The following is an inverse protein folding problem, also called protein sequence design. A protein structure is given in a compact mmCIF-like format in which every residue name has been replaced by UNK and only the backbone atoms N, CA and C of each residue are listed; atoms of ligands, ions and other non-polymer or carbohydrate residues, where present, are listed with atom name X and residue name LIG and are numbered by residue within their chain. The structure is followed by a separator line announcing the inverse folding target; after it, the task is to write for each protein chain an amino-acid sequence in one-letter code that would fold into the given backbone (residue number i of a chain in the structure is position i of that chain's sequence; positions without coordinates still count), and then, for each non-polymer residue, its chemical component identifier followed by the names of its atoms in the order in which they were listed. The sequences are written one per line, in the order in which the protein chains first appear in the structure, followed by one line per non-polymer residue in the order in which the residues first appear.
data_IF_973892729169
#
_entry.id   IF_973892729169
#
_cell.length_a   1.000
_cell.length_b   1.000
_cell.length_c   1.000
_cell.angle_alpha   90.00
_cell.angle_beta   90.00
_cell.angle_gamma   90.00
#
_symmetry.space_group_name_H-M   'P 1'
#
loop_
_entity.id
_entity.type
_entity.pdbx_description
1 polymer ?
#
# COMPACT_ATOMS: atom_id res chain seq x y z
N UNK A 1 28.23 -0.45 -50.19
CA UNK A 1 28.39 0.07 -48.65
C UNK A 1 26.65 0.26 -47.72
N UNK A 2 26.61 -0.30 -47.36
CA UNK A 2 25.17 0.03 -46.63
C UNK A 2 25.97 0.02 -44.82
N UNK A 3 25.48 1.35 -44.86
CA UNK A 3 25.94 1.94 -43.08
C UNK A 3 25.41 1.41 -42.28
N UNK A 4 25.45 0.82 -41.31
CA UNK A 4 25.09 0.04 -40.23
C UNK A 4 24.91 1.45 -39.53
N UNK A 5 23.38 2.03 -39.03
CA UNK A 5 23.28 2.93 -38.00
C UNK A 5 22.94 2.29 -36.90
N UNK A 6 24.28 1.73 -35.92
CA UNK A 6 24.06 1.35 -34.35
C UNK A 6 23.08 2.10 -33.68
N UNK A 7 21.81 1.86 -33.84
CA UNK A 7 20.83 2.50 -32.52
C UNK A 7 22.16 2.43 -31.28
N UNK A 8 22.47 3.43 -31.36
CA UNK A 8 23.31 3.76 -29.62
C UNK A 8 21.90 4.08 -28.79
N UNK A 9 21.51 2.70 -28.53
CA UNK A 9 19.89 3.33 -27.01
C UNK A 9 20.76 2.66 -25.40
N UNK A 10 21.05 4.51 -25.26
CA UNK A 10 21.77 4.73 -24.10
C UNK A 10 20.64 4.06 -22.78
N UNK A 11 21.17 3.33 -22.65
CA UNK A 11 20.86 2.30 -21.09
C UNK A 11 20.73 3.33 -20.15
N UNK A 12 19.49 3.59 -19.60
CA UNK A 12 19.01 4.34 -18.40
C UNK A 12 19.36 3.88 -17.09
N UNK A 13 20.52 3.25 -16.82
CA UNK A 13 21.04 2.62 -15.44
C UNK A 13 20.42 3.12 -14.36
N UNK A 14 19.73 2.56 -13.53
CA UNK A 14 19.48 2.71 -12.03
C UNK A 14 18.02 4.01 -12.02
N UNK A 15 17.18 3.40 -12.62
CA UNK A 15 15.47 4.60 -12.65
C UNK A 15 15.21 4.82 -11.73
N UNK A 16 14.48 5.80 -11.47
CA UNK A 16 13.97 6.51 -10.80
C UNK A 16 12.63 5.97 -10.81
N UNK A 17 12.15 5.13 -9.73
CA UNK A 17 10.12 4.34 -9.47
C UNK A 17 9.66 5.25 -8.26
N UNK A 18 8.40 5.60 -8.67
CA UNK A 18 7.77 5.93 -7.87
C UNK A 18 6.33 4.79 -7.70
N UNK A 19 6.51 4.36 -6.41
CA UNK A 19 5.48 3.28 -6.02
C UNK A 19 3.94 4.41 -5.14
N UNK A 20 2.88 4.17 -6.24
CA UNK A 20 1.92 4.81 -4.99
C UNK A 20 1.41 3.69 -4.37
N UNK A 21 1.30 3.58 -3.06
CA UNK A 21 0.89 2.93 -1.92
C UNK A 21 1.91 2.10 -1.14
N UNK A 22 2.11 1.62 -0.23
CA UNK A 22 2.70 0.61 0.53
C UNK A 22 2.80 -0.50 1.23
N UNK A 23 1.18 -0.68 1.39
CA UNK A 23 0.77 -1.85 1.54
C UNK A 23 1.48 -3.11 1.29
N UNK A 24 0.72 -4.42 1.75
CA UNK A 24 1.48 -5.38 1.44
C UNK A 24 2.07 -5.98 0.49
N UNK A 25 1.07 -5.64 -1.18
CA UNK A 25 1.03 -6.02 -1.94
C UNK A 25 2.00 -5.05 -3.08
N UNK A 26 1.76 -3.69 -2.42
CA UNK A 26 2.94 -2.63 -3.18
C UNK A 26 4.30 -2.57 -2.47
N UNK A 27 4.31 -3.32 -1.40
CA UNK A 27 5.30 -3.29 -0.79
C UNK A 27 6.44 -4.57 -1.25
N UNK A 28 5.85 -6.20 -1.66
CA UNK A 28 6.29 -6.87 -2.40
C UNK A 28 6.90 -5.89 -3.78
N UNK A 29 6.35 -5.05 -4.44
CA UNK A 29 6.80 -4.64 -5.92
C UNK A 29 7.81 -3.66 -5.06
N UNK A 30 7.63 -3.08 -4.64
CA UNK A 30 8.84 -2.10 -4.02
C UNK A 30 10.16 -2.72 -3.29
N UNK A 31 10.56 -4.13 -2.68
CA UNK A 31 11.06 -4.96 -2.28
C UNK A 31 11.91 -5.24 -3.68
N UNK A 32 11.00 -5.71 -4.75
CA UNK A 32 11.70 -6.13 -5.58
C UNK A 32 12.66 -5.63 -6.71
N UNK A 33 12.09 -4.04 -6.88
CA UNK A 33 12.54 -3.19 -7.48
C UNK A 33 13.40 -2.37 -7.57
N UNK A 34 13.86 -2.20 -5.79
CA UNK A 34 15.06 -1.86 -4.92
C UNK A 34 15.97 -3.43 -5.35
N UNK A 35 15.71 -4.04 -4.71
CA UNK A 35 16.50 -5.40 -4.78
C UNK A 35 17.26 -5.78 -6.22
N UNK A 36 16.56 -4.96 -7.00
CA UNK A 36 16.96 -5.59 -8.79
C UNK A 36 17.94 -3.97 -8.86
N UNK A 37 18.36 -3.15 -7.69
CA UNK A 37 19.01 -1.60 -8.23
C UNK A 37 18.50 -0.64 -8.43
N UNK A 38 16.93 -0.51 -8.54
CA UNK A 38 16.53 0.08 -8.71
C UNK A 38 16.43 1.54 -7.29
N UNK A 39 16.10 3.22 -7.41
CA UNK A 39 15.77 4.01 -6.73
C UNK A 39 14.05 3.97 -6.68
N UNK A 40 13.71 3.58 -5.46
CA UNK A 40 12.63 3.24 -5.15
C UNK A 40 11.94 4.30 -4.77
N UNK A 41 10.94 5.47 -4.22
CA UNK A 41 9.94 5.74 -3.72
C UNK A 41 8.90 5.40 -3.42
N UNK A 42 8.10 5.64 -2.30
CA UNK A 42 7.27 4.80 -1.96
C UNK A 42 6.67 6.23 -1.46
N UNK A 43 5.38 6.37 -2.12
CA UNK A 43 3.92 7.32 -1.23
C UNK A 43 2.56 6.61 -0.96
N UNK A 44 2.38 7.07 0.32
CA UNK A 44 1.74 6.80 1.35
C UNK A 44 0.14 7.57 1.63
N UNK A 45 -0.90 7.35 2.20
CA UNK A 45 -1.42 7.97 2.60
C UNK A 45 -0.84 8.60 4.46
N UNK A 46 -1.50 9.18 4.89
CA UNK A 46 -0.94 9.75 6.65
C UNK A 46 -1.79 8.76 7.88
N UNK A 47 -2.92 7.94 7.43
CA UNK A 47 -3.32 6.79 7.75
C UNK A 47 -3.49 5.78 7.82
N UNK A 48 -2.52 5.01 6.97
CA UNK A 48 -2.85 3.85 6.15
C UNK A 48 -3.19 2.71 7.21
N UNK A 49 -4.13 1.37 6.60
CA UNK A 49 -5.31 0.22 6.89
C UNK A 49 -4.34 -0.77 6.52
N UNK A 50 -3.16 -0.92 6.50
CA UNK A 50 -3.05 -2.34 6.18
C UNK A 50 -3.37 -3.42 7.48
N UNK A 51 -4.09 -4.72 7.09
CA UNK A 51 -4.21 -5.77 8.10
C UNK A 51 -2.56 -6.90 8.60
N UNK A 52 -2.27 -6.59 7.06
CA UNK A 52 -0.98 -7.36 6.86
C UNK A 52 0.02 -6.24 7.11
N UNK A 53 0.24 -5.99 7.98
CA UNK A 53 1.13 -4.83 9.06
C UNK A 53 2.48 -4.84 8.86
N UNK A 54 2.98 -6.50 9.27
CA UNK A 54 4.18 -7.29 8.92
C UNK A 54 5.04 -7.48 8.30
N UNK A 55 4.26 -7.07 6.88
CA UNK A 55 4.92 -7.05 5.97
C UNK A 55 4.16 -6.16 4.97
N UNK A 56 4.20 -4.60 5.05
CA UNK A 56 4.07 -3.59 4.99
C UNK A 56 4.84 -2.20 5.25
N UNK A 57 5.30 -1.93 4.61
CA UNK A 57 6.03 -0.81 4.45
C UNK A 57 4.98 0.88 5.01
N UNK A 58 4.16 0.77 4.61
CA UNK A 58 3.07 1.41 5.23
C UNK A 58 3.30 2.28 6.54
N UNK A 59 3.77 0.98 7.28
CA UNK A 59 3.83 0.95 9.20
C UNK A 59 4.81 1.94 9.01
N UNK A 60 5.80 2.46 8.25
CA UNK A 60 7.28 3.66 8.24
C UNK A 60 6.08 4.63 8.83
N UNK A 61 4.82 5.16 8.01
CA UNK A 61 4.24 6.18 8.63
C UNK A 61 4.08 6.51 9.92
N UNK A 62 3.98 5.45 10.62
CA UNK A 62 3.63 5.03 12.32
C UNK A 62 4.67 5.35 12.96
N UNK A 63 5.77 4.56 12.70
CA UNK A 63 6.67 4.09 13.45
C UNK A 63 8.05 4.80 12.91
N UNK A 64 8.01 6.04 11.87
CA UNK A 64 9.37 6.60 11.36
C UNK A 64 9.93 5.27 10.16
N UNK A 65 9.84 4.11 10.55
CA UNK A 65 10.26 3.48 9.26
C UNK A 65 9.86 1.82 9.84
N UNK A 66 9.73 1.16 8.60
CA UNK A 66 9.47 -0.65 8.51
C UNK A 66 10.57 -1.28 7.84
N UNK A 67 10.47 -2.46 8.41
CA UNK A 67 11.59 -3.19 7.69
C UNK A 67 10.97 -4.53 7.09
N UNK A 68 11.23 -5.07 5.95
CA UNK A 68 10.44 -6.39 5.05
C UNK A 68 11.72 -7.19 4.47
N UNK A 69 12.17 -8.20 4.83
CA UNK A 69 12.75 -8.96 4.28
C UNK A 69 14.30 -8.81 4.11
N UNK A 70 14.78 -7.81 4.90
CA UNK A 70 16.05 -6.88 4.70
C UNK A 70 15.96 -5.57 3.76
N UNK A 71 14.46 -4.74 3.33
CA UNK A 71 14.63 -3.76 2.84
C UNK A 71 13.85 -2.75 3.87
N UNK A 72 14.20 -1.73 3.99
CA UNK A 72 13.92 -0.38 4.91
C UNK A 72 13.38 0.38 4.29
N UNK A 73 11.95 0.65 4.65
CA UNK A 73 11.72 2.01 3.81
C UNK A 73 11.24 2.87 5.42
N UNK A 74 11.58 4.75 5.26
CA UNK A 74 12.05 5.68 5.64
C UNK A 74 11.13 6.39 5.48
N UNK A 75 10.29 6.91 7.18
CA UNK A 75 9.00 8.60 6.51
C UNK A 75 10.73 9.23 6.41
N UNK A 76 9.86 10.43 5.35
CA UNK A 76 10.96 11.61 5.13
C UNK A 76 9.13 12.58 5.36
N UNK A 77 9.92 13.06 6.61
CA UNK A 77 9.07 14.06 6.58
C UNK A 77 8.17 15.28 5.93
N UNK A 78 7.50 15.83 6.06
CA UNK A 78 7.05 17.26 4.97
C UNK A 78 8.19 18.73 5.82
N UNK A 79 8.31 19.45 5.12
CA UNK A 79 9.21 20.71 5.79
C UNK A 79 8.09 21.37 6.42
N UNK A 80 6.80 21.31 6.16
CA UNK A 80 5.93 22.04 7.47
C UNK A 80 5.32 21.33 8.69
N UNK A 81 5.86 20.31 8.53
CA UNK A 81 5.26 19.49 9.97
C UNK A 81 6.47 19.37 10.79
N UNK A 82 6.85 20.79 11.66
CA UNK A 82 7.00 20.64 12.79
C UNK A 82 6.68 19.96 13.71
N UNK A 83 5.43 19.96 13.89
CA UNK A 83 4.57 19.50 14.75
C UNK A 83 3.60 18.57 14.43
N UNK A 84 4.60 17.05 14.91
CA UNK A 84 3.76 15.94 14.81
C UNK A 84 2.85 16.40 16.13
N UNK A 85 1.51 16.05 15.49
CA UNK A 85 0.35 16.42 16.35
C UNK A 85 0.99 15.07 17.39
N UNK A 86 0.81 16.04 18.44
CA UNK A 86 1.00 15.27 19.92
C UNK A 86 -0.51 15.03 20.08
N UNK A 87 -1.27 14.03 20.42
CA UNK A 87 -2.68 13.20 21.13
C UNK A 87 -3.57 13.86 20.86
N UNK A 88 -3.80 15.08 20.52
CA UNK A 88 -4.92 16.55 21.10
C UNK A 88 -6.05 16.83 19.91
N UNK A 89 -5.46 16.02 18.94
CA UNK A 89 -6.20 16.75 17.47
C UNK A 89 -7.03 15.62 16.71
N UNK A 90 -7.56 14.28 17.75
CA UNK A 90 -7.64 13.24 16.51
C UNK A 90 -9.39 13.29 16.78
N UNK A 91 -9.85 13.93 17.52
CA UNK A 91 -11.62 14.15 18.07
C UNK A 91 -12.29 14.79 16.57
N UNK A 92 -11.75 15.77 15.42
CA UNK A 92 -11.93 16.29 14.28
C UNK A 92 -11.88 15.33 12.26
N UNK A 93 -11.13 14.60 12.88
CA UNK A 93 -10.62 14.09 11.63
C UNK A 93 -11.60 12.63 11.53
N UNK A 94 -12.08 12.06 12.72
CA UNK A 94 -12.17 10.87 12.45
C UNK A 94 -13.74 10.81 11.79
N UNK A 95 -13.81 11.57 10.89
CA UNK A 95 -15.17 11.48 9.84
C UNK A 95 -14.82 10.77 8.46
N UNK A 96 -13.23 10.72 8.57
CA UNK A 96 -12.40 10.69 7.41
C UNK A 96 -12.00 9.55 6.89
N UNK A 97 -12.23 8.63 7.35
CA UNK A 97 -11.47 7.06 7.24
C UNK A 97 -11.76 6.51 6.10
N UNK A 98 -12.90 6.58 5.12
CA UNK A 98 -12.96 5.57 4.50
C UNK A 98 -14.06 5.96 3.03
N UNK A 99 -15.02 7.30 2.97
CA UNK A 99 -15.48 7.47 2.29
C UNK A 99 -14.83 9.35 1.62
N UNK A 100 -13.57 9.37 2.16
CA UNK A 100 -12.88 10.33 1.74
C UNK A 100 -12.49 10.94 0.36
N UNK A 101 -11.94 9.32 -0.39
CA UNK A 101 -11.49 9.37 -1.82
C UNK A 101 -12.76 9.90 -2.80
N UNK A 102 -13.91 10.05 -2.45
CA UNK A 102 -15.34 10.23 -2.73
C UNK A 102 -16.19 11.27 -2.74
N UNK A 103 -15.73 11.88 -2.12
CA UNK A 103 -16.15 13.41 -1.78
C UNK A 103 -15.87 14.92 -0.96
N UNK A 104 -14.57 14.32 -0.40
CA UNK A 104 -14.22 15.51 -0.44
C UNK A 104 -13.52 16.63 -1.28
N UNK A 105 -13.64 16.42 -2.35
CA UNK A 105 -12.90 17.65 -3.41
C UNK A 105 -13.87 18.64 -4.71
N UNK A 106 -15.62 18.10 -4.17
CA UNK A 106 -16.20 19.23 -4.77
C UNK A 106 -16.60 20.52 -4.07
N UNK A 107 -16.02 20.91 -2.82
CA UNK A 107 -16.44 22.08 -1.98
C UNK A 107 -15.77 23.02 -1.20
N UNK A 108 -14.58 23.20 -2.05
CA UNK A 108 -13.62 24.56 -1.14
C UNK A 108 -13.05 25.09 -1.69
N UNK A 109 -14.03 26.42 -2.23
CA UNK A 109 -13.56 27.79 -2.79
C UNK A 109 -13.26 28.66 -1.64
N UNK A 110 -11.88 28.30 -1.01
CA UNK A 110 -11.12 29.05 -0.38
C UNK A 110 -9.62 28.28 -0.46
N UNK A 111 -8.81 28.36 -1.47
CA UNK A 111 -7.50 28.90 -1.60
C UNK A 111 -6.42 29.29 -0.41
N UNK A 112 -5.82 28.14 0.28
CA UNK A 112 -4.59 28.92 1.23
C UNK A 112 -3.81 28.93 0.04
N UNK A 113 -3.06 29.95 0.45
CA UNK A 113 -2.20 29.81 -0.80
C UNK A 113 -1.19 28.62 -1.27
N UNK A 114 -1.19 28.33 -2.18
CA UNK A 114 -0.70 26.87 -2.60
C UNK A 114 1.07 27.53 -2.82
N UNK A 115 1.44 26.22 -1.53
CA UNK A 115 2.97 25.76 -1.42
C UNK A 115 3.10 25.19 -2.70
N UNK A 116 4.26 25.77 -3.74
CA UNK A 116 4.67 24.75 -4.18
C UNK A 116 5.06 23.13 -3.87
N UNK A 117 5.18 22.28 -4.45
CA UNK A 117 5.37 20.86 -4.51
C UNK A 117 6.82 20.75 -4.01
N UNK A 118 7.70 21.91 -4.24
CA UNK A 118 8.80 21.89 -4.03
C UNK A 118 9.21 22.57 -2.84
N UNK A 119 8.21 22.82 -1.71
CA UNK A 119 8.73 23.45 -0.15
C UNK A 119 7.63 22.34 0.76
N UNK A 120 6.86 21.22 -0.13
CA UNK A 120 6.41 20.20 0.99
C UNK A 120 7.57 19.05 1.51
N UNK A 121 8.27 18.60 0.23
CA UNK A 121 9.50 17.73 0.58
C UNK A 121 10.97 18.10 0.33
N UNK A 122 11.73 17.98 1.58
CA UNK A 122 13.44 18.21 1.07
C UNK A 122 13.89 16.99 0.51
N UNK A 123 14.20 17.79 -1.07
CA UNK A 123 14.81 16.58 -1.75
C UNK A 123 16.10 16.34 -1.31
N UNK A 124 16.68 16.78 -0.81
CA UNK A 124 18.32 16.12 0.07
C UNK A 124 17.95 15.07 0.99
N UNK A 125 16.56 15.35 2.15
CA UNK A 125 16.42 14.23 2.42
C UNK A 125 16.09 13.00 1.95
N UNK A 126 15.29 13.40 0.66
CA UNK A 126 14.92 12.11 -0.20
C UNK A 126 16.10 11.59 -0.60
N UNK A 127 17.06 12.05 -0.92
CA UNK A 127 18.14 11.67 -1.49
C UNK A 127 18.98 11.30 -0.55
N UNK A 128 18.96 11.57 0.70
CA UNK A 128 19.77 10.96 1.76
C UNK A 128 19.59 9.50 2.42
N UNK A 129 18.47 9.31 2.38
CA UNK A 129 17.33 7.86 2.59
C UNK A 129 17.57 6.90 1.33
N UNK A 130 17.82 7.35 -0.15
CA UNK A 130 18.22 6.35 -1.23
C UNK A 130 19.81 5.98 -1.42
N UNK A 131 20.84 7.56 -1.12
CA UNK A 131 22.39 6.80 -0.69
C UNK A 131 22.34 6.03 0.38
N UNK A 132 21.40 5.68 1.37
CA UNK A 132 21.62 4.67 2.70
C UNK A 132 20.95 3.41 2.09
N UNK A 133 20.98 3.67 0.57
CA UNK A 133 20.38 1.99 0.47
C UNK A 133 19.08 2.15 1.30
N UNK A 134 18.26 2.79 1.66
CA UNK A 134 16.72 2.30 2.38
C UNK A 134 15.10 3.16 1.46
N UNK A 135 14.44 2.85 1.46
CA UNK A 135 13.66 3.70 0.78
C UNK A 135 12.48 4.33 0.94
N UNK A 136 12.70 5.62 0.09
CA UNK A 136 12.13 7.23 0.78
C UNK A 136 10.55 6.74 1.17
N UNK A 137 9.58 7.23 2.20
CA UNK A 137 8.34 6.75 2.00
C UNK A 137 8.04 8.25 2.42
N UNK A 138 6.69 9.08 1.67
CA UNK A 138 6.40 10.27 1.84
C UNK A 138 4.66 9.80 2.40
N UNK A 139 4.23 10.66 3.01
CA UNK A 139 2.74 10.93 3.41
C UNK A 139 1.93 11.83 1.73
N UNK A 140 1.69 11.70 0.56
CA UNK A 140 1.46 12.06 -0.64
C UNK A 140 0.23 11.18 -0.87
N UNK A 141 -0.77 11.25 -0.32
CA UNK A 141 -1.61 10.26 -1.14
C UNK A 141 -2.00 10.92 -2.43
N UNK A 142 -2.21 12.23 -2.94
CA UNK A 142 -2.38 12.72 -4.39
C UNK A 142 -1.60 12.10 -5.04
N UNK A 143 -0.10 12.05 -5.03
CA UNK A 143 1.18 12.14 -5.74
C UNK A 143 1.66 13.60 -6.39
N UNK A 144 1.57 14.08 -5.60
CA UNK A 144 2.13 15.96 -5.81
C UNK A 144 3.62 15.94 -5.90
N UNK A 145 4.46 14.81 -5.37
CA UNK A 145 5.64 14.73 -5.52
C UNK A 145 6.30 14.28 -6.41
N UNK A 146 5.03 13.19 -7.56
CA UNK A 146 5.76 12.60 -9.01
C UNK A 146 6.14 13.93 -9.85
N UNK A 147 5.35 15.34 -9.89
CA UNK A 147 5.60 16.11 -10.75
C UNK A 147 6.83 16.61 -10.36
N UNK A 148 7.59 16.79 -8.97
CA UNK A 148 8.10 17.64 -8.67
C UNK A 148 9.33 16.14 -8.71
N UNK A 149 9.42 15.59 -8.67
CA UNK A 149 10.17 14.26 -8.83
C UNK A 149 10.85 13.64 -10.21
N UNK A 150 9.78 13.87 -11.00
CA UNK A 150 9.94 13.32 -12.55
C UNK A 150 10.56 12.10 -12.51
N UNK A 151 9.84 11.21 -12.19
CA UNK A 151 10.29 9.93 -11.83
C UNK A 151 10.85 9.30 -13.90
N UNK A 152 11.27 8.65 -14.04
CA UNK A 152 11.44 7.72 -14.95
C UNK A 152 10.28 6.47 -15.48
N UNK A 153 9.35 5.97 -14.07
CA UNK A 153 8.00 5.21 -14.04
C UNK A 153 7.30 5.06 -12.73
N UNK A 154 6.20 5.26 -12.76
CA UNK A 154 5.32 5.21 -11.49
C UNK A 154 4.47 3.81 -11.49
N UNK A 155 4.61 3.15 -10.87
CA UNK A 155 3.46 2.23 -10.43
C UNK A 155 2.53 2.24 -9.24
N UNK A 156 1.10 2.41 -9.88
CA UNK A 156 -0.13 2.43 -8.68
C UNK A 156 -0.56 0.95 -8.34
N UNK A 157 0.04 1.03 -7.24
CA UNK A 157 -0.30 -0.03 -6.20
C UNK A 157 -1.26 0.10 -5.44
N UNK A 158 -1.84 1.14 -4.68
CA UNK A 158 -2.86 1.35 -3.55
C UNK A 158 -3.84 0.12 -3.86
N UNK A 159 -4.06 -0.29 -4.61
CA UNK A 159 -5.55 -1.22 -4.83
C UNK A 159 -6.88 -1.02 -4.41
N UNK A 160 -7.22 0.42 -4.82
CA UNK A 160 -8.48 0.67 -4.37
C UNK A 160 -9.33 0.70 -5.42
N UNK A 161 -9.13 -0.49 -6.56
CA UNK A 161 -10.07 -1.35 -6.95
C UNK A 161 -11.08 -0.13 -7.77
N UNK A 162 -10.67 1.19 -7.86
CA UNK A 162 -10.46 2.46 -8.41
C UNK A 162 -9.81 3.18 -8.99
N UNK A 163 -9.43 3.98 -10.09
CA UNK A 163 -8.11 4.83 -10.26
C UNK A 163 -8.42 6.10 -9.54
N UNK A 164 -7.78 6.25 -8.51
CA UNK A 164 -7.59 7.45 -7.77
C UNK A 164 -6.65 8.72 -8.28
N UNK A 165 -6.52 9.23 -10.10
CA UNK A 165 -6.30 10.08 -10.13
C UNK A 165 -4.89 9.99 -11.03
N UNK A 166 -4.21 8.30 -10.87
CA UNK A 166 -3.18 8.59 -11.62
C UNK A 166 -3.66 8.39 -13.31
N UNK A 167 -2.60 8.95 -14.09
CA UNK A 167 -2.86 9.32 -15.47
C UNK A 167 -1.49 8.88 -16.43
N UNK A 168 -1.73 8.55 -17.57
CA UNK A 168 -0.87 8.13 -18.49
C UNK A 168 0.45 8.61 -18.48
N UNK A 169 0.03 10.25 -17.81
CA UNK A 169 1.48 11.20 -18.14
C UNK A 169 2.01 11.45 -17.19
N UNK A 170 1.80 10.44 -16.04
CA UNK A 170 3.04 10.77 -14.43
C UNK A 170 4.29 10.58 -14.69
N UNK A 171 4.23 9.52 -15.56
CA UNK A 171 5.72 9.00 -16.25
C UNK A 171 5.98 8.63 -17.22
N UNK A 172 7.02 8.71 -18.23
CA UNK A 172 7.51 7.88 -19.29
C UNK A 172 6.85 6.22 -19.24
N UNK A 173 6.79 5.80 -18.17
CA UNK A 173 5.88 4.33 -18.34
C UNK A 173 5.30 4.63 -16.92
N UNK A 174 3.85 4.19 -16.77
CA UNK A 174 2.68 4.24 -15.95
C UNK A 174 2.15 2.67 -15.83
N UNK A 175 2.93 1.98 -14.59
CA UNK A 175 2.09 0.98 -14.64
C UNK A 175 0.72 1.25 -13.44
N UNK A 176 -0.38 0.16 -13.90
CA UNK A 176 -1.63 0.14 -12.76
C UNK A 176 -1.73 -1.43 -12.32
N UNK A 177 -2.05 -1.61 -10.95
CA UNK A 177 -1.71 -2.90 -10.60
C UNK A 177 -3.25 -3.46 -10.54
N UNK A 178 -3.69 -4.41 -10.64
CA UNK A 178 -5.32 -4.46 -10.16
C UNK A 178 -6.51 -4.04 -11.43
N UNK A 179 -7.58 -4.13 -10.39
CA UNK A 179 -8.58 -3.35 -10.96
C UNK A 179 -8.81 -1.89 -10.83
N UNK A 180 -9.55 -1.47 -11.95
CA UNK A 180 -9.68 0.25 -11.99
C UNK A 180 -8.41 0.80 -12.88
N UNK A 181 -8.44 0.62 -13.63
CA UNK A 181 -6.81 0.87 -14.78
C UNK A 181 -7.31 0.17 -16.23
N UNK A 182 -7.26 1.09 -17.18
CA UNK A 182 -7.23 0.72 -18.40
C UNK A 182 -6.01 0.98 -19.32
N UNK A 183 -5.18 -0.03 -20.12
CA UNK A 183 -3.95 0.07 -20.61
C UNK A 183 -4.53 0.69 -21.41
N UNK A 184 -3.48 1.66 -22.22
CA UNK A 184 -3.55 2.62 -23.58
C UNK A 184 -4.65 3.93 -22.83
N UNK A 185 -4.79 4.02 -21.87
CA UNK A 185 -5.79 5.18 -21.46
C UNK A 185 -5.36 6.16 -20.03
N UNK A 186 -5.65 4.83 -19.12
CA UNK A 186 -5.13 5.17 -17.83
C UNK A 186 -3.55 5.16 -17.47
N UNK A 187 -3.41 4.05 -17.78
CA UNK A 187 -2.13 3.90 -17.88
C UNK A 187 -1.17 3.28 -19.01
N UNK A 188 -0.23 2.84 -18.57
CA UNK A 188 0.45 2.18 -20.32
C UNK A 188 0.19 0.57 -20.38
N UNK A 189 0.30 -0.01 -18.81
CA UNK A 189 0.52 -1.38 -18.56
C UNK A 189 -0.87 -1.51 -17.34
N UNK A 190 -1.41 -2.73 -17.60
CA UNK A 190 -2.27 -2.97 -15.94
C UNK A 190 -1.70 -4.21 -16.06
N UNK A 191 -1.41 -4.87 -14.10
CA UNK A 191 -1.25 -6.07 -14.16
C UNK A 191 -2.24 -6.48 -13.37
N UNK A 192 -2.55 -7.74 -13.82
CA UNK A 192 -3.51 -8.86 -13.39
C UNK A 192 -3.21 -8.82 -11.91
N UNK A 193 -4.17 -8.28 -10.98
CA UNK A 193 -4.34 -8.73 -9.51
C UNK A 193 -5.22 -10.21 -8.80
N UNK A 194 -6.29 -10.48 -9.73
CA UNK A 194 -6.94 -11.46 -9.16
C UNK A 194 -5.93 -12.47 -9.51
N UNK A 195 -6.14 -13.85 -7.77
CA UNK A 195 -5.49 -15.05 -8.14
C UNK A 195 -6.47 -15.69 -8.99
N UNK A 196 -5.52 -16.84 -9.69
CA UNK A 196 -6.25 -17.85 -10.10
C UNK A 196 -4.69 -17.54 -11.48
N UNK A 197 -5.20 -18.27 -12.64
CA UNK A 197 -4.30 -18.36 -14.46
C UNK A 197 -3.75 -17.20 -14.44
N UNK A 198 -4.28 -15.70 -14.65
CA UNK A 198 -3.84 -15.01 -15.11
C UNK A 198 -3.25 -14.33 -14.01
N UNK A 199 -3.23 -14.51 -12.89
CA UNK A 199 -2.33 -13.78 -11.95
C UNK A 199 -1.22 -13.12 -12.72
N UNK A 200 -1.17 -12.09 -12.16
CA UNK A 200 -0.11 -11.21 -12.49
C UNK A 200 0.73 -11.27 -13.83
N UNK A 201 -0.28 -11.08 -14.84
CA UNK A 201 -0.38 -11.29 -16.50
C UNK A 201 0.00 -9.74 -16.95
N UNK A 202 0.69 -9.27 -17.58
CA UNK A 202 0.65 -7.91 -18.15
C UNK A 202 -0.40 -7.71 -19.23
N UNK A 203 -0.98 -6.83 -19.14
CA UNK A 203 -2.29 -6.29 -20.03
C UNK A 203 -1.65 -5.21 -20.80
N UNK A 204 -1.66 -5.26 -22.36
CA UNK A 204 -1.30 -4.15 -22.76
C UNK A 204 -2.38 -3.32 -23.67
N UNK A 205 -3.53 -3.83 -23.41
CA UNK A 205 -4.95 -3.44 -24.09
C UNK A 205 -5.67 -3.73 -23.21
N UNK A 206 -6.96 -3.01 -22.83
CA UNK A 206 -7.92 -3.46 -21.77
C UNK A 206 -7.40 -3.25 -20.11
N UNK A 207 -8.22 -4.19 -19.58
CA UNK A 207 -8.60 -3.76 -18.24
C UNK A 207 -7.95 -5.54 -17.44
N UNK A 208 -7.45 -5.14 -15.95
CA UNK A 208 -7.90 -6.50 -15.17
C UNK A 208 -9.19 -6.64 -14.95
N UNK A 209 -9.19 -8.00 -14.05
CA UNK A 209 -10.89 -8.45 -14.18
C UNK A 209 -10.82 -7.20 -12.72
N UNK A 210 -12.53 -7.59 -12.63
CA UNK A 210 -13.21 -6.78 -12.11
C UNK A 210 -13.09 -7.10 -10.08
N UNK A 211 -12.99 -6.70 -9.41
CA UNK A 211 -12.82 -7.25 -7.99
C UNK A 211 -14.30 -7.94 -7.58
N UNK A 212 -14.06 -9.17 -7.59
CA UNK A 212 -15.47 -10.16 -6.97
C UNK A 212 -16.07 -9.33 -5.61
N UNK A 213 -15.50 -9.33 -4.73
CA UNK A 213 -15.74 -9.06 -3.43
C UNK A 213 -15.25 -10.83 -2.46
N UNK A 214 -14.93 -11.22 -3.59
CA UNK A 214 -14.85 -12.59 -2.22
C UNK A 214 -13.35 -12.99 -2.30
N UNK A 215 -12.96 -13.19 -1.06
CA UNK A 215 -11.56 -13.81 -1.10
C UNK A 215 -11.45 -15.30 -1.23
N UNK A 216 -10.06 -15.04 -1.74
CA UNK A 216 -9.44 -16.43 -2.28
C UNK A 216 -9.42 -17.25 -1.35
N UNK A 217 -10.21 -18.57 -1.88
CA UNK A 217 -10.14 -19.80 -0.99
C UNK A 217 -8.83 -20.25 -0.40
N UNK A 218 -8.70 -20.79 0.64
CA UNK A 218 -7.80 -21.87 1.35
C UNK A 218 -7.96 -22.57 2.60
N UNK A 219 -7.39 -23.44 1.77
CA UNK A 219 -7.89 -25.02 2.69
C UNK A 219 -9.45 -24.84 3.06
N UNK A 220 -10.50 -24.71 1.65
CA UNK A 220 -11.80 -24.89 1.98
C UNK A 220 -12.43 -23.42 2.64
N UNK A 221 -11.98 -22.10 3.20
CA UNK A 221 -12.66 -20.88 3.70
C UNK A 221 -12.11 -19.87 2.81
N UNK A 222 -13.13 -19.06 2.88
CA UNK A 222 -13.46 -17.94 1.86
C UNK A 222 -13.56 -16.60 2.72
N UNK A 223 -14.85 -16.36 3.03
CA UNK A 223 -15.22 -15.35 3.38
C UNK A 223 -15.05 -15.32 5.42
N UNK A 224 -14.59 -16.16 5.30
CA UNK A 224 -15.21 -16.73 6.72
C UNK A 224 -13.75 -16.75 7.30
N UNK A 225 -12.64 -16.28 6.18
CA UNK A 225 -11.06 -16.07 7.60
C UNK A 225 -11.19 -14.50 7.51
N UNK A 226 -12.00 -13.73 6.70
CA UNK A 226 -11.76 -11.97 6.85
C UNK A 226 -12.95 -11.84 7.97
N UNK A 227 -11.92 -11.30 8.93
CA UNK A 227 -12.76 -10.26 10.30
C UNK A 227 -13.23 -9.05 9.92
N UNK A 228 -14.53 -8.35 10.13
CA UNK A 228 -14.83 -7.80 9.57
C UNK A 228 -15.53 -7.23 11.15
N UNK A 229 -14.92 -5.94 11.38
CA UNK A 229 -15.49 -4.95 12.22
C UNK A 229 -17.42 -4.64 12.55
N UNK A 230 -17.36 -5.29 13.47
CA UNK A 230 -18.94 -5.43 14.18
C UNK A 230 -19.69 -3.97 14.61
N UNK A 231 -18.59 -3.03 14.92
CA UNK A 231 -18.79 -1.50 15.27
C UNK A 231 -18.15 -1.01 14.91
N UNK A 232 -18.74 0.44 14.72
CA UNK A 232 -17.20 2.18 15.07
C UNK A 232 -16.73 2.15 15.90
N UNK A 233 -15.34 2.48 15.78
CA UNK A 233 -14.56 2.49 17.30
C UNK A 233 -13.02 2.19 16.65
N UNK A 234 -12.39 2.18 18.02
CA UNK A 234 -10.67 2.23 18.30
C UNK A 234 -11.02 0.77 18.45
N UNK A 235 -9.70 -0.16 18.14
CA UNK A 235 -9.37 -1.24 18.08
C UNK A 235 -8.57 -1.26 19.47
N UNK A 236 -8.83 -2.27 20.23
CA UNK A 236 -7.25 -3.12 21.32
C UNK A 236 -7.12 -4.00 21.18
N UNK A 237 -5.97 -4.65 20.61
CA UNK A 237 -5.34 -5.86 20.74
C UNK A 237 -5.24 -6.74 21.67
N UNK A 238 -6.14 -7.89 21.70
CA UNK A 238 -6.21 -8.94 22.53
C UNK A 238 -5.24 -9.92 22.46
N UNK A 239 -4.89 -10.27 21.10
CA UNK A 239 -3.90 -10.95 20.10
C UNK A 239 -2.94 -10.59 19.29
N UNK A 240 -1.89 -11.10 18.84
CA UNK A 240 -1.01 -10.55 17.62
C UNK A 240 -1.14 -11.27 16.45
N UNK A 241 -0.53 -10.76 15.47
CA UNK A 241 -0.50 -11.38 14.15
C UNK A 241 0.80 -12.67 14.69
N UNK A 242 0.52 -13.84 14.20
CA UNK A 242 1.31 -14.80 14.23
C UNK A 242 0.51 -15.56 15.66
N UNK A 243 -0.46 -15.45 16.60
CA UNK A 243 -0.87 -15.93 17.74
C UNK A 243 -2.02 -17.11 16.94
N UNK A 244 -1.89 -18.62 17.47
CA UNK A 244 -2.75 -19.17 16.83
C UNK A 244 -4.49 -19.08 17.47
N UNK A 245 -5.46 -19.35 17.10
CA UNK A 245 -6.78 -18.82 17.85
C UNK A 245 -7.66 -20.39 17.75
N UNK A 246 -8.87 -20.13 18.73
CA UNK A 246 -9.53 -21.12 18.39
C UNK A 246 -10.71 -20.32 17.93
N UNK A 247 -11.66 -20.82 17.12
CA UNK A 247 -13.00 -20.35 16.53
C UNK A 247 -14.00 -19.85 17.96
N UNK A 248 -13.84 -18.30 17.84
CA UNK A 248 -14.95 -17.83 19.20
C UNK A 248 -13.40 -17.29 20.25
N UNK A 249 -12.48 -17.50 20.23
CA UNK A 249 -11.16 -17.00 20.88
C UNK A 249 -11.54 -15.50 21.21
N UNK A 250 -11.71 -14.28 21.84
CA UNK A 250 -11.37 -12.67 21.81
C UNK A 250 -9.87 -12.84 21.24
N UNK A 251 -10.30 -11.83 19.79
CA UNK A 251 -8.72 -11.50 19.14
C UNK A 251 -8.38 -9.66 19.68
N UNK A 252 -9.77 -9.01 19.93
CA UNK A 252 -9.45 -7.52 20.09
C UNK A 252 -10.56 -7.37 20.39
N UNK A 253 -10.79 -5.94 21.20
CA UNK A 253 -11.49 -4.93 21.63
C UNK A 253 -11.95 -3.83 20.55
N UNK A 254 -13.14 -3.13 20.58
CA UNK A 254 -13.53 -2.18 19.89
C UNK A 254 -14.06 -0.93 21.37
N UNK A 255 -13.53 -0.28 21.18
CA UNK A 255 -13.80 1.03 22.48
C UNK A 255 -14.49 2.06 21.38
N UNK A 256 -15.24 3.30 21.94
CA UNK A 256 -15.77 4.10 21.78
C UNK A 256 -14.98 5.60 21.82
N UNK A 257 -13.87 5.39 22.04
CA UNK A 257 -12.77 6.11 22.58
C UNK A 257 -11.16 5.57 22.91
N UNK A 258 -10.50 6.01 22.92
CA UNK A 258 -9.13 5.59 23.35
C UNK A 258 -8.60 5.23 24.67
N UNK A 259 -9.34 6.53 25.41
CA UNK A 259 -9.27 6.83 26.98
C UNK A 259 -9.76 5.43 27.61
N UNK A 260 -10.60 4.71 26.95
CA UNK A 260 -11.57 3.29 27.56
C UNK A 260 -10.81 2.27 27.18
N UNK A 261 -9.27 2.39 26.71
CA UNK A 261 -8.47 0.73 26.90
C UNK A 261 -8.36 0.51 28.29
N UNK A 262 -7.48 1.17 28.97
CA UNK A 262 -7.34 1.06 30.48
C UNK A 262 -8.17 0.90 31.15
N UNK A 263 -9.07 1.24 31.37
CA UNK A 263 -10.44 0.95 32.01
C UNK A 263 -11.38 -0.08 32.53
N UNK A 264 -11.30 -1.10 33.00
CA UNK A 264 -12.24 -2.30 32.88
C UNK A 264 -13.56 -2.28 33.16
N UNK A 265 -14.11 -1.16 33.38
CA UNK A 265 -15.21 -1.18 33.53
C UNK A 265 -15.86 -0.06 32.21
N UNK A 266 -15.01 0.10 31.54
CA UNK A 266 -15.52 0.78 30.02
C UNK A 266 -16.37 -0.34 28.80
N UNK A 267 -17.16 0.06 28.50
CA UNK A 267 -18.53 -1.07 27.91
C UNK A 267 -17.64 -0.99 26.32
N UNK A 268 -17.35 -2.38 25.53
CA UNK A 268 -16.35 -2.55 24.15
C UNK A 268 -17.38 -3.05 23.38
N UNK A 269 -17.17 -3.73 22.39
CA UNK A 269 -17.63 -4.70 21.52
C UNK A 269 -16.40 -5.85 21.32
N UNK A 270 -16.50 -6.86 21.47
CA UNK A 270 -15.44 -7.82 21.33
C UNK A 270 -15.57 -8.19 19.90
N UNK A 271 -14.17 -8.59 19.57
CA UNK A 271 -14.23 -8.84 18.09
C UNK A 271 -13.67 -10.57 18.16
N UNK A 272 -14.17 -11.86 17.53
CA UNK A 272 -13.98 -13.07 17.70
C UNK A 272 -13.40 -13.20 16.83
N UNK A 273 -12.67 -14.47 16.87
CA UNK A 273 -11.75 -15.30 16.25
C UNK A 273 -13.05 -16.20 14.83
N UNK A 274 -13.01 -16.24 13.94
CA UNK A 274 -14.47 -16.40 12.95
C UNK A 274 -13.95 -17.77 12.75
N UNK A 275 -12.87 -18.38 12.68
CA UNK A 275 -12.31 -19.73 12.64
C UNK A 275 -11.28 -20.13 13.01
N UNK A 276 -10.61 -20.92 13.29
CA UNK A 276 -9.63 -21.39 14.02
C UNK A 276 -8.62 -21.45 13.04
N UNK A 277 -7.55 -21.16 13.45
CA UNK A 277 -6.64 -20.65 12.85
C UNK A 277 -5.04 -19.75 13.45
N UNK A 278 -4.01 -19.49 12.36
CA UNK A 278 -3.43 -18.59 12.85
C UNK A 278 -3.52 -16.84 12.51
N UNK A 279 -3.71 -15.71 13.24
CA UNK A 279 -4.19 -14.50 12.82
C UNK A 279 -2.60 -13.68 12.26
N UNK A 280 -3.00 -14.00 10.98
CA UNK A 280 -2.25 -13.71 10.23
C UNK A 280 -2.46 -12.14 9.24
N UNK A 281 -3.23 -11.26 10.00
CA UNK A 281 -3.31 -9.97 9.78
C UNK A 281 -4.37 -9.36 10.70
N UNK A 282 -3.97 -8.49 11.38
CA UNK A 282 -4.73 -7.27 12.28
C UNK A 282 -4.38 -5.81 11.83
N UNK A 283 -5.52 -4.97 11.69
CA UNK A 283 -5.20 -3.60 11.76
C UNK A 283 -4.70 -3.48 12.95
N UNK A 284 -3.28 -2.37 12.66
CA UNK A 284 -2.98 -1.60 13.53
C UNK A 284 -4.04 -0.99 15.07
N UNK A 285 -3.38 -1.49 16.40
CA UNK A 285 -3.68 -0.87 18.16
C UNK A 285 -4.42 0.67 18.01
N UNK A 286 -5.19 0.80 18.13
CA UNK A 286 -5.79 2.55 18.36
C UNK A 286 -6.06 2.92 16.26
N UNK A 287 -5.97 1.63 15.99
CA UNK A 287 -6.79 2.70 14.63
C UNK A 287 -8.27 3.03 14.91
N UNK A 288 -8.96 3.80 14.52
CA UNK A 288 -10.02 3.74 13.96
C UNK A 288 -11.11 3.42 12.94
N UNK A 289 -12.02 3.05 13.15
CA UNK A 289 -12.56 2.27 11.93
C UNK A 289 -14.02 2.48 11.97
N UNK A 290 -14.99 2.80 10.39
CA UNK A 290 -16.39 1.94 10.68
C UNK A 290 -16.78 1.05 10.98
N UNK A 291 -18.31 0.17 11.39
CA UNK A 291 -19.01 -0.94 11.09
C UNK A 291 -18.30 -1.43 9.67
N UNK A 292 -18.47 -2.39 9.60
CA UNK A 292 -17.99 -3.51 8.49
C UNK A 292 -16.38 -3.30 7.65
N UNK A 293 -15.64 -2.34 7.96
CA UNK A 293 -14.19 -1.92 8.01
C UNK A 293 -13.70 -3.72 8.00
N UNK A 294 -12.60 -4.03 7.16
CA UNK A 294 -12.19 -5.24 7.23
C UNK A 294 -10.90 -5.12 8.63
N UNK A 295 -10.74 -5.98 9.31
CA UNK A 295 -9.76 -5.48 10.76
C UNK A 295 -8.70 -6.84 10.53
N UNK A 296 -8.94 -7.98 10.18
CA UNK A 296 -8.48 -8.86 10.31
C UNK A 296 -8.71 -9.97 9.14
N UNK A 297 -8.09 -10.96 9.40
CA UNK A 297 -7.78 -12.29 8.59
C UNK A 297 -7.05 -13.65 9.13
N UNK A 298 -7.45 -14.23 9.55
CA UNK A 298 -7.40 -15.94 9.27
C UNK A 298 -6.89 -16.83 8.85
N UNK A 299 -5.16 -17.52 8.77
CA UNK A 299 -5.08 -18.65 8.05
C UNK A 299 -5.58 -19.59 8.86
N UNK A 300 -5.97 -20.59 8.29
CA UNK A 300 -6.70 -21.97 8.80
C UNK A 300 -5.30 -22.96 8.58
N UNK A 301 -4.18 -22.53 8.39
CA UNK A 301 -3.10 -23.13 7.78
C UNK A 301 -1.70 -23.04 8.95
N UNK A 302 -2.00 -23.89 10.40
CA UNK A 302 -1.41 -23.36 11.31
C UNK A 302 0.52 -23.87 10.65
N UNK A 303 0.64 -24.42 9.80
CA UNK A 303 1.98 -24.79 9.46
C UNK A 303 2.56 -23.41 8.54
N UNK A 304 1.55 -22.46 8.16
CA UNK A 304 1.42 -20.99 7.46
C UNK A 304 2.72 -20.01 8.37
N UNK A 305 2.83 -20.05 9.97
CA UNK A 305 3.01 -19.53 10.94
C UNK A 305 4.03 -17.93 10.20
N UNK A 306 5.28 -18.69 9.45
CA UNK A 306 6.33 -17.82 9.15
C UNK A 306 6.01 -17.15 8.05
N UNK A 307 4.99 -17.13 6.96
CA UNK A 307 4.70 -16.85 6.42
C UNK A 307 3.84 -15.36 6.56
N UNK A 308 3.46 -15.44 8.14
CA UNK A 308 3.12 -14.23 8.50
C UNK A 308 3.94 -12.75 8.44
N UNK A 309 5.09 -13.01 8.39
CA UNK A 309 5.98 -12.09 8.50
C UNK A 309 6.73 -12.19 7.32
N UNK A 310 6.36 -12.86 5.93
CA UNK A 310 6.95 -12.69 4.38
C UNK A 310 6.20 -11.92 3.49
N UNK A 311 6.41 -11.31 2.49
CA UNK A 311 5.86 -11.27 1.43
C UNK A 311 5.26 -12.57 0.82
N UNK A 312 3.80 -12.18 0.39
CA UNK A 312 3.45 -13.39 0.21
C UNK A 312 3.48 -13.97 -1.40
N UNK A 313 3.05 -15.08 -2.00
CA UNK A 313 3.50 -15.73 -3.05
C UNK A 313 2.47 -14.44 -4.30
N UNK A 314 1.77 -14.02 -4.21
CA UNK A 314 0.68 -13.11 -4.52
C UNK A 314 1.62 -11.49 -5.17
N UNK A 315 1.91 -11.42 -3.80
CA UNK A 315 2.68 -9.93 -3.92
C UNK A 315 3.65 -10.53 -4.46
N UNK A 316 4.68 -11.05 -4.59
CA UNK A 316 5.60 -11.73 -5.13
C UNK A 316 5.88 -12.38 -7.24
N UNK A 317 4.78 -12.74 -7.66
CA UNK A 317 4.37 -12.55 -8.76
C UNK A 317 3.99 -11.54 -9.42
N UNK A 318 3.35 -10.82 -9.12
CA UNK A 318 3.11 -8.99 -8.86
C UNK A 318 3.99 -8.59 -9.68
N UNK A 319 5.08 -8.50 -8.25
CA UNK A 319 6.25 -8.12 -8.09
C UNK A 319 7.05 -8.36 -9.46
N UNK A 320 7.39 -9.38 -9.86
CA UNK A 320 7.63 -10.67 -10.84
C UNK A 320 7.45 -9.50 -12.47
N UNK A 321 6.17 -9.45 -12.46
CA UNK A 321 5.69 -8.92 -13.74
C UNK A 321 5.39 -7.24 -13.89
N UNK A 322 6.16 -6.58 -12.94
CA UNK A 322 6.62 -4.86 -12.45
C UNK A 322 7.77 -5.12 -12.95
N UNK A 323 8.67 -5.64 -12.16
CA UNK A 323 9.70 -5.46 -12.89
C UNK A 323 10.17 -6.30 -14.32
N UNK A 324 9.57 -7.56 -14.77
CA UNK A 324 9.44 -7.32 -16.53
C UNK A 324 9.29 -6.52 -17.25
N UNK A 325 8.37 -5.34 -16.98
CA UNK A 325 8.06 -4.25 -17.71
C UNK A 325 8.87 -3.24 -17.32
N UNK A 326 9.15 -3.09 -16.43
CA UNK A 326 10.33 -2.09 -15.95
C UNK A 326 11.76 -2.21 -16.99
N UNK A 327 12.29 -3.28 -16.90
CA UNK A 327 13.57 -3.85 -17.35
C UNK A 327 13.31 -3.84 -19.00
N UNK A 328 12.14 -4.26 -19.19
CA UNK A 328 11.51 -4.06 -20.99
C UNK A 328 11.62 -2.31 -21.32
N UNK A 329 11.26 -1.66 -20.36
CA UNK A 329 11.41 0.01 -20.86
C UNK A 329 12.99 -0.10 -20.65
N UNK A 330 13.60 -0.02 -19.77
CA UNK A 330 14.94 0.01 -19.53
C UNK A 330 15.84 -0.07 -20.57
N UNK A 331 15.52 -1.57 -21.66
CA UNK A 331 15.73 -2.25 -22.69
C UNK A 331 15.26 -1.78 -23.80
N UNK A 332 14.59 -0.68 -23.91
CA UNK A 332 13.55 0.17 -25.23
C UNK A 332 12.92 -1.34 -25.73
N UNK A 333 12.60 -2.32 -24.99
CA UNK A 333 11.85 -3.41 -25.45
C UNK A 333 10.44 -2.75 -25.58
N UNK A 334 9.77 -3.06 -26.78
CA UNK A 334 8.38 -2.31 -26.58
C UNK A 334 7.19 -3.58 -26.02
N UNK A 335 6.53 -3.39 -25.01
CA UNK A 335 5.47 -4.24 -24.60
C UNK A 335 4.02 -4.09 -25.00
N UNK A 336 3.87 -2.70 -25.47
CA UNK A 336 2.66 -2.06 -25.58
C UNK A 336 2.91 -1.47 -27.25
#
# INVERSE_FOLDING_TARGET
MSMNQSNNQIIKENLLIICRGAGDLATGIIHRLHRAGHRVIALETDYPAAIRRQVSFCEAVYDGSAAVEGVTARLVPALNNTEIATEADAETDAEIGTEIYTETYSGLNDTPAAHTASEKWDRSAIEAVLEAGEVPLLIDPTGESIALLKPDVVVDAIIAKKNLGTTINMAPLVIGVGPGFTAGHDVHLVIESMRGHNLARIITDGRAQPNTGVPGNIAGFTSERVIHAPAAGYIHDVRKIGDIVQKGDEIARIYPDKGSFDNELSEYVPVNATITGIIRGLIREGYYFREGFKIADIDPRESELTNCFTISDKARSIAGSVLEAVSAFEHGVKLY
#
